data_IF_445484323908
#
_entry.id   IF_445484323908
#
_cell.length_a   1.000
_cell.length_b   1.000
_cell.length_c   1.000
_cell.angle_alpha   90.00
_cell.angle_beta   90.00
_cell.angle_gamma   90.00
#
_symmetry.space_group_name_H-M   'P 1'
#
loop_
_entity.id
_entity.type
_entity.pdbx_description
1 polymer ?
#
# COMPACT_ATOMS: atom_id res chain seq x y z
N UNK A 1 6.31 -31.62 -12.76
CA UNK A 1 5.27 -30.78 -11.46
C UNK A 1 5.92 -29.33 -12.21
N UNK A 2 4.52 -29.10 -12.58
CA UNK A 2 4.40 -28.00 -13.68
C UNK A 2 4.86 -26.63 -13.35
N UNK A 3 5.65 -25.51 -13.57
CA UNK A 3 5.94 -24.12 -13.13
C UNK A 3 4.18 -23.38 -12.95
N UNK A 4 3.48 -23.53 -11.67
CA UNK A 4 3.17 -22.45 -11.45
C UNK A 4 3.13 -21.11 -11.71
N UNK A 5 2.38 -20.89 -12.70
CA UNK A 5 2.48 -19.03 -13.07
C UNK A 5 1.61 -18.33 -11.94
N UNK A 6 2.63 -17.50 -11.18
CA UNK A 6 1.79 -16.62 -10.18
C UNK A 6 1.63 -15.50 -11.26
N UNK A 7 0.69 -14.78 -10.78
CA UNK A 7 0.52 -13.15 -11.59
C UNK A 7 0.50 -12.63 -10.48
N UNK A 8 1.33 -11.16 -10.13
CA UNK A 8 1.24 -10.39 -9.34
C UNK A 8 1.20 -9.50 -10.15
N UNK A 9 0.70 -7.91 -9.24
CA UNK A 9 0.89 -7.12 -9.51
C UNK A 9 2.11 -5.91 -9.29
N UNK A 10 2.51 -5.39 -10.04
CA UNK A 10 4.31 -4.57 -9.74
C UNK A 10 3.40 -3.11 -9.93
N UNK A 11 3.49 -2.17 -8.55
CA UNK A 11 3.97 -0.56 -8.92
C UNK A 11 4.44 -0.59 -10.00
N UNK A 12 4.24 0.25 -10.79
CA UNK A 12 4.58 1.00 -11.76
C UNK A 12 5.31 2.56 -11.59
N UNK A 13 6.22 3.09 -10.82
CA UNK A 13 6.58 4.50 -10.71
C UNK A 13 7.17 5.31 -11.91
N UNK A 14 6.78 6.27 -12.14
CA UNK A 14 6.96 7.60 -13.19
C UNK A 14 8.77 7.49 -12.81
N UNK A 15 9.34 6.96 -13.69
CA UNK A 15 10.49 7.28 -13.87
C UNK A 15 11.30 5.83 -13.84
N UNK A 16 10.52 4.76 -13.87
CA UNK A 16 10.92 3.33 -13.70
C UNK A 16 10.68 2.74 -12.44
N UNK A 17 10.51 1.31 -12.69
CA UNK A 17 10.57 -0.17 -11.31
C UNK A 17 11.72 -0.68 -11.75
N UNK A 18 11.97 -1.08 -10.67
CA UNK A 18 13.42 -2.33 -10.79
C UNK A 18 12.29 -3.58 -10.33
N UNK A 19 12.33 -4.67 -11.11
CA UNK A 19 11.53 -5.99 -10.50
C UNK A 19 13.06 -6.94 -10.42
N UNK A 20 13.90 -7.22 -9.09
CA UNK A 20 13.97 -8.27 -8.81
C UNK A 20 13.70 -9.80 -8.61
N UNK A 21 14.00 -11.21 -9.04
CA UNK A 21 13.19 -12.21 -8.58
C UNK A 21 14.19 -13.24 -8.32
N UNK A 22 14.29 -13.80 -6.89
CA UNK A 22 14.99 -14.42 -6.54
C UNK A 22 14.35 -15.46 -6.06
N UNK A 23 14.84 -16.83 -5.64
CA UNK A 23 14.27 -18.01 -5.50
C UNK A 23 14.94 -18.56 -3.71
N UNK A 24 13.97 -18.53 -3.07
CA UNK A 24 14.16 -18.76 -1.44
C UNK A 24 15.04 -20.08 -1.45
N UNK A 25 15.65 -20.77 -0.75
CA UNK A 25 16.29 -21.57 -0.76
C UNK A 25 14.79 -23.12 -0.57
N UNK A 26 14.04 -22.67 -0.24
CA UNK A 26 12.80 -23.85 -0.50
C UNK A 26 11.93 -23.63 -1.69
N UNK A 27 12.80 -23.07 -2.56
CA UNK A 27 12.46 -22.73 -3.95
C UNK A 27 10.92 -22.03 -4.17
N UNK A 28 11.08 -20.92 -3.48
CA UNK A 28 10.26 -19.70 -3.51
C UNK A 28 10.03 -18.81 -3.94
N UNK A 29 9.44 -18.41 -4.76
CA UNK A 29 9.49 -17.09 -5.34
C UNK A 29 9.83 -16.12 -4.32
N UNK A 30 10.91 -15.05 -4.38
CA UNK A 30 11.22 -13.72 -4.10
C UNK A 30 10.99 -12.58 -5.09
N UNK A 31 10.15 -12.28 -4.83
CA UNK A 31 10.18 -10.50 -5.87
C UNK A 31 10.76 -9.24 -4.93
N UNK A 32 11.17 -8.57 -5.06
CA UNK A 32 11.96 -7.53 -4.90
C UNK A 32 11.40 -6.18 -5.78
N UNK A 33 10.59 -5.08 -5.15
CA UNK A 33 10.07 -4.04 -6.30
C UNK A 33 10.60 -2.78 -5.63
N UNK A 34 11.16 -2.11 -6.76
CA UNK A 34 11.78 -0.94 -5.96
C UNK A 34 11.88 0.53 -7.51
N UNK A 35 11.41 1.83 -7.02
CA UNK A 35 11.60 2.59 -7.94
C UNK A 35 13.07 2.60 -8.15
N UNK A 36 13.06 3.10 -9.38
CA UNK A 36 14.69 3.44 -10.19
C UNK A 36 14.94 4.65 -9.68
N UNK A 37 13.87 5.78 -9.39
CA UNK A 37 14.54 7.18 -9.30
C UNK A 37 14.74 7.17 -7.36
N UNK A 38 16.18 8.11 -7.14
CA UNK A 38 16.64 7.94 -6.11
C UNK A 38 15.74 8.53 -4.62
N UNK A 39 15.19 9.64 -5.23
CA UNK A 39 14.01 10.00 -3.71
C UNK A 39 12.95 9.06 -3.64
N UNK A 40 12.51 8.66 -4.65
CA UNK A 40 11.51 7.85 -4.62
C UNK A 40 12.45 6.58 -3.66
N UNK A 41 13.05 5.80 -4.23
CA UNK A 41 13.87 5.10 -3.32
C UNK A 41 14.29 4.94 -1.75
N UNK A 42 14.31 6.52 -1.53
CA UNK A 42 14.92 6.88 -0.27
C UNK A 42 13.39 7.09 0.67
N UNK A 43 12.34 7.26 -0.17
CA UNK A 43 11.14 7.23 0.60
C UNK A 43 10.61 5.87 0.72
N UNK A 44 11.15 4.99 -0.38
CA UNK A 44 10.70 3.39 -0.17
C UNK A 44 11.44 2.93 1.27
N UNK A 45 12.80 3.23 1.19
CA UNK A 45 13.64 2.89 2.20
C UNK A 45 13.19 3.11 3.43
N UNK A 46 13.10 4.51 3.68
CA UNK A 46 12.02 5.42 4.91
C UNK A 46 10.79 4.25 5.26
N UNK A 47 10.04 4.21 4.85
CA UNK A 47 9.07 3.06 4.65
C UNK A 47 9.10 1.99 5.32
N UNK A 48 10.03 1.13 4.97
CA UNK A 48 10.64 0.00 5.00
C UNK A 48 11.70 -0.67 6.32
N UNK A 49 12.47 0.85 6.91
CA UNK A 49 13.10 0.44 7.97
C UNK A 49 12.50 -0.40 9.17
N UNK A 50 13.33 -1.36 9.30
CA UNK A 50 12.78 -2.04 10.36
C UNK A 50 13.15 -1.10 12.08
N UNK A 51 14.07 -0.02 11.34
CA UNK A 51 14.61 0.82 12.81
C UNK A 51 14.17 1.97 12.49
N UNK A 52 13.14 2.23 13.58
CA UNK A 52 12.20 3.61 13.44
C UNK A 52 12.73 4.70 13.38
N UNK A 53 14.03 5.08 14.17
CA UNK A 53 15.49 5.92 14.36
C UNK A 53 16.11 6.13 12.51
N UNK A 54 16.45 5.04 12.05
CA UNK A 54 17.22 5.22 10.78
C UNK A 54 15.48 5.98 10.00
N UNK A 55 14.38 5.05 9.61
CA UNK A 55 13.18 5.57 9.07
C UNK A 55 13.39 7.17 9.19
N UNK A 56 12.99 7.29 10.31
CA UNK A 56 12.87 9.17 10.98
C UNK A 56 14.02 9.65 10.32
N UNK A 57 15.14 9.75 10.03
CA UNK A 57 16.42 10.02 9.65
C UNK A 57 16.10 10.13 8.57
N UNK A 58 15.98 9.13 7.44
CA UNK A 58 16.07 9.09 5.64
C UNK A 58 14.83 10.00 5.79
N UNK A 59 13.74 9.94 6.57
CA UNK A 59 12.59 10.84 5.87
C UNK A 59 12.79 12.86 6.23
N UNK A 60 13.04 13.10 7.68
CA UNK A 60 13.89 14.01 7.81
C UNK A 60 14.56 14.67 6.69
N UNK A 61 15.63 13.82 6.10
CA UNK A 61 16.77 14.50 5.24
C UNK A 61 15.63 14.67 3.95
N UNK A 62 15.00 13.72 3.21
CA UNK A 62 13.92 13.65 2.49
C UNK A 62 13.00 15.18 2.52
N UNK A 63 12.63 15.43 3.63
CA UNK A 63 11.51 16.88 3.66
C UNK A 63 12.51 17.70 4.07
N UNK A 64 13.81 17.82 4.50
CA UNK A 64 14.33 19.42 4.38
C UNK A 64 15.13 19.34 2.78
N UNK A 65 15.03 18.62 2.20
CA UNK A 65 15.40 18.97 0.27
C UNK A 65 14.67 19.07 -0.37
N UNK A 66 13.01 18.22 -0.19
CA UNK A 66 11.56 18.13 -1.05
C UNK A 66 10.87 18.70 -0.19
N UNK A 67 9.79 19.50 -0.45
CA UNK A 67 8.44 19.89 -0.02
C UNK A 67 7.89 18.88 -0.43
N UNK A 68 7.36 18.19 0.18
CA UNK A 68 6.35 16.59 0.84
C UNK A 68 5.20 17.40 0.31
N UNK A 69 4.75 18.26 0.14
CA UNK A 69 3.80 19.07 -0.48
C UNK A 69 3.63 18.94 -2.21
N UNK A 70 4.94 19.01 -2.22
CA UNK A 70 5.45 18.87 -4.45
C UNK A 70 4.83 17.47 -4.06
N UNK A 71 4.34 16.02 -3.80
CA UNK A 71 3.96 14.96 -3.99
C UNK A 71 2.69 15.24 -3.12
N UNK A 72 2.18 15.65 -2.22
CA UNK A 72 1.13 15.61 -2.39
C UNK A 72 0.24 16.36 -2.52
N UNK A 73 0.15 17.49 -3.50
CA UNK A 73 -0.26 18.93 -3.01
C UNK A 73 -0.81 18.67 -4.47
N UNK A 74 -2.13 19.06 -4.91
CA UNK A 74 -2.94 19.63 -5.98
C UNK A 74 -3.11 18.85 -7.25
N UNK A 75 -2.26 18.89 -8.09
CA UNK A 75 -2.59 17.91 -9.06
C UNK A 75 -1.84 16.67 -9.01
N UNK A 76 -2.78 15.72 -8.88
CA UNK A 76 -2.83 14.42 -8.41
C UNK A 76 -2.27 13.93 -9.76
N UNK A 77 -0.67 13.67 -9.40
CA UNK A 77 0.50 12.83 -11.04
C UNK A 77 -0.45 11.59 -11.12
N UNK A 78 0.14 11.78 -12.69
CA UNK A 78 0.06 10.40 -13.22
C UNK A 78 0.89 9.07 -12.64
N UNK A 79 1.25 9.23 -11.14
CA UNK A 79 1.94 8.07 -10.80
C UNK A 79 1.61 8.12 -9.32
N UNK A 80 0.77 7.27 -9.02
CA UNK A 80 -0.33 7.07 -7.57
C UNK A 80 0.50 6.39 -6.93
N UNK A 81 1.61 5.77 -7.21
CA UNK A 81 2.50 5.27 -6.15
C UNK A 81 3.11 5.64 -5.12
N UNK A 82 3.65 6.73 -6.03
CA UNK A 82 5.15 7.80 -5.24
C UNK A 82 3.80 8.59 -4.38
N UNK A 83 2.55 8.85 -4.43
CA UNK A 83 2.04 10.09 -3.88
C UNK A 83 1.24 9.00 -2.26
N UNK A 84 1.15 7.80 -2.63
CA UNK A 84 0.66 6.93 -1.60
C UNK A 84 2.10 6.92 -1.01
N UNK A 85 3.21 6.20 -1.44
CA UNK A 85 4.73 6.19 -0.93
C UNK A 85 4.77 7.69 0.39
N UNK A 86 4.56 8.62 -0.44
CA UNK A 86 4.54 9.94 0.39
C UNK A 86 3.84 10.07 1.56
N UNK A 87 2.80 9.76 1.37
CA UNK A 87 1.24 9.69 2.31
C UNK A 87 1.44 9.09 3.60
N UNK A 88 2.18 7.68 2.86
CA UNK A 88 2.45 6.61 4.18
C UNK A 88 3.38 7.28 4.79
N UNK A 89 4.79 7.64 4.35
CA UNK A 89 5.78 7.94 4.94
C UNK A 89 5.21 8.92 6.13
N UNK A 90 4.49 10.20 5.37
CA UNK A 90 3.93 10.99 6.52
C UNK A 90 3.02 10.47 7.83
N UNK A 91 2.14 9.60 7.24
CA UNK A 91 1.70 9.32 8.52
C UNK A 91 2.87 7.87 9.23
N UNK A 92 3.72 7.35 8.84
CA UNK A 92 4.92 6.50 9.75
C UNK A 92 5.57 7.74 10.74
N UNK A 93 6.14 8.27 9.81
CA UNK A 93 7.11 9.62 11.07
C UNK A 93 6.12 10.92 10.89
N UNK A 94 6.14 11.35 12.13
CA UNK A 94 5.53 12.82 12.59
C UNK A 94 6.21 14.02 12.40
N UNK A 95 6.91 13.81 11.09
CA UNK A 95 7.25 15.62 10.56
C UNK A 95 6.29 16.80 10.38
N UNK A 96 5.23 15.92 10.07
CA UNK A 96 4.48 17.03 9.32
C UNK A 96 3.08 16.53 9.75
N UNK A 97 2.11 17.26 9.83
CA UNK A 97 0.64 17.23 10.71
C UNK A 97 -0.03 16.00 9.76
N UNK A 98 -0.12 15.12 10.08
CA UNK A 98 -0.58 14.15 9.81
C UNK A 98 -2.19 14.20 8.69
N UNK A 99 -3.00 15.13 9.47
CA UNK A 99 -4.17 15.98 8.69
C UNK A 99 -3.61 16.65 7.25
N UNK A 100 -2.69 17.34 7.36
CA UNK A 100 -2.27 17.64 5.97
C UNK A 100 -1.83 16.96 5.23
N UNK A 101 -1.20 15.86 5.64
CA UNK A 101 -0.93 15.13 4.71
C UNK A 101 -1.80 14.28 3.81
N UNK A 102 -3.16 13.54 4.70
CA UNK A 102 -4.33 13.08 4.35
C UNK A 102 -5.06 13.66 3.94
N UNK A 103 -5.04 15.30 3.87
CA UNK A 103 -5.93 16.00 3.32
C UNK A 103 -6.42 15.47 1.73
N UNK A 104 -5.12 15.24 1.04
CA UNK A 104 -5.97 14.49 -0.91
C UNK A 104 -6.11 12.95 -1.06
N UNK A 105 -6.21 12.26 0.06
CA UNK A 105 -7.07 10.82 0.60
C UNK A 105 -7.92 10.62 -0.30
N UNK A 106 -9.24 11.74 0.06
CA UNK A 106 -10.62 11.33 -0.76
C UNK A 106 -10.20 11.50 -2.14
N UNK A 107 -9.07 12.67 -2.55
CA UNK A 107 -9.26 12.49 -4.08
C UNK A 107 -8.37 11.62 -4.43
N UNK A 108 -7.23 11.08 -3.73
CA UNK A 108 -6.89 10.15 -4.06
C UNK A 108 -7.46 8.66 -4.14
N UNK A 109 -8.56 8.52 -3.60
CA UNK A 109 -8.97 7.11 -3.47
C UNK A 109 -10.28 7.71 -4.36
N UNK A 110 -10.67 8.64 -5.18
CA UNK A 110 -11.71 9.12 -6.04
C UNK A 110 -11.04 8.38 -7.73
N UNK A 111 -9.75 9.37 -7.59
CA UNK A 111 -9.03 9.06 -8.82
C UNK A 111 -8.35 7.39 -8.95
N UNK A 112 -8.25 7.00 -8.27
CA UNK A 112 -7.44 5.94 -8.01
C UNK A 112 -8.29 4.68 -7.40
N UNK A 113 -9.51 4.33 -7.55
CA UNK A 113 -10.17 3.78 -6.77
C UNK A 113 -10.30 1.92 -6.78
N UNK A 114 -9.47 1.84 -7.58
CA UNK A 114 -8.85 0.41 -7.70
C UNK A 114 -7.74 -0.02 -6.66
N UNK A 115 -7.16 0.95 -6.22
CA UNK A 115 -5.65 0.63 -5.71
C UNK A 115 -6.21 0.36 -4.00
N UNK A 116 -5.79 -0.46 -3.42
CA UNK A 116 -6.35 -0.34 -2.11
C UNK A 116 -6.05 0.25 -0.94
N UNK A 117 -4.68 0.89 -1.35
CA UNK A 117 -3.95 1.59 -0.45
C UNK A 117 -4.53 2.71 -0.26
N UNK A 118 -5.20 3.44 -1.56
CA UNK A 118 -5.84 4.34 -1.33
C UNK A 118 -6.60 4.86 -0.38
N UNK A 119 -7.63 3.45 -0.65
CA UNK A 119 -8.68 3.34 0.78
C UNK A 119 -8.52 3.06 2.25
N UNK A 120 -6.84 2.64 2.11
CA UNK A 120 -6.41 2.64 3.57
C UNK A 120 -6.28 4.12 4.24
N UNK A 121 -5.50 4.84 3.17
CA UNK A 121 -5.03 6.28 3.68
C UNK A 121 -6.59 7.02 3.52
N UNK A 122 -7.37 6.94 2.96
CA UNK A 122 -9.29 7.47 3.18
C UNK A 122 -9.51 7.15 4.40
N UNK A 123 -8.75 5.82 5.06
CA UNK A 123 -9.87 5.62 6.47
C UNK A 123 -9.38 6.15 7.34
N UNK A 124 -7.81 6.62 7.23
CA UNK A 124 -7.33 6.85 8.35
C UNK A 124 -7.32 8.11 8.15
N UNK A 125 -7.44 9.13 7.11
CA UNK A 125 -8.04 10.52 7.41
C UNK A 125 -9.19 10.76 7.75
N UNK A 126 -10.21 10.02 7.52
CA UNK A 126 -11.89 10.26 8.17
C UNK A 126 -11.19 9.64 9.80
N UNK A 127 -10.69 9.00 10.38
CA UNK A 127 -10.55 8.44 11.61
C UNK A 127 -10.17 9.67 12.73
N UNK A 128 -8.83 10.29 11.79
CA UNK A 128 -8.46 11.51 12.44
C UNK A 128 -8.37 12.93 12.33
N UNK A 129 -9.21 13.41 11.16
CA UNK A 129 -9.83 14.67 10.68
C UNK A 129 -11.11 14.95 11.87
N UNK A 130 -11.85 13.27 12.65
CA UNK A 130 -13.09 13.69 12.95
C UNK A 130 -13.07 14.84 13.95
N UNK A 131 -14.21 15.54 13.86
CA UNK A 131 -14.33 15.88 15.31
C UNK A 131 -15.30 15.53 16.39
N UNK A 132 -15.20 15.56 17.51
CA UNK A 132 -15.75 14.66 18.82
C UNK A 132 -17.29 14.17 18.44
N UNK A 133 -18.09 15.34 17.50
CA UNK A 133 -19.25 14.37 17.08
C UNK A 133 -20.00 14.12 15.72
N UNK A 134 -18.78 13.87 15.04
CA UNK A 134 -18.91 13.39 13.90
C UNK A 134 -17.98 12.13 13.90
N UNK A 135 -17.79 11.96 15.25
CA UNK A 135 -16.94 9.95 15.02
C UNK A 135 -17.94 9.31 14.54
N UNK A 136 -19.34 8.90 15.05
CA UNK A 136 -19.72 8.06 14.41
C UNK A 136 -19.68 8.08 12.79
N UNK A 137 -19.86 9.22 11.97
CA UNK A 137 -20.08 9.05 10.84
C UNK A 137 -18.31 8.78 10.15
N UNK A 138 -17.48 9.34 10.81
CA UNK A 138 -16.51 8.90 10.69
C UNK A 138 -15.97 7.46 10.82
N UNK A 139 -16.37 6.92 11.98
CA UNK A 139 -16.28 5.35 11.78
C UNK A 139 -17.20 4.92 10.49
N UNK A 140 -18.00 5.21 10.70
CA UNK A 140 -18.75 4.28 9.52
C UNK A 140 -18.55 4.48 7.92
N UNK A 141 -17.85 5.51 7.80
CA UNK A 141 -16.89 5.76 6.57
C UNK A 141 -15.80 4.85 6.56
N UNK A 142 -14.99 4.99 7.62
CA UNK A 142 -13.84 4.93 7.80
C UNK A 142 -13.95 3.00 7.22
N UNK A 143 -14.76 2.63 8.10
CA UNK A 143 -15.29 1.19 7.87
C UNK A 143 -15.52 0.49 6.65
N UNK A 144 -16.20 1.60 5.98
CA UNK A 144 -17.05 1.20 4.38
C UNK A 144 -15.57 1.35 3.41
N UNK A 145 -14.51 2.50 3.74
CA UNK A 145 -13.43 2.24 3.15
C UNK A 145 -12.17 1.42 3.15
N UNK A 146 -12.14 0.50 4.56
CA UNK A 146 -11.13 -0.62 4.98
C UNK A 146 -12.25 -1.56 4.38
N UNK A 147 -13.65 -2.04 4.07
CA UNK A 147 -14.48 -2.75 3.36
C UNK A 147 -14.08 -3.13 1.50
N UNK A 148 -14.25 -1.39 1.46
CA UNK A 148 -13.56 -1.16 -0.01
C UNK A 148 -11.76 -2.07 -0.50
N UNK A 149 -11.22 -1.66 0.62
CA UNK A 149 -9.77 -1.67 0.29
C UNK A 149 -10.04 -3.06 -0.24
N UNK A 150 -10.24 -4.05 1.10
CA UNK A 150 -10.80 -5.61 1.12
C UNK A 150 -11.06 -6.41 -0.50
N UNK A 151 -11.93 -5.80 -0.94
CA UNK A 151 -12.93 -6.10 -1.61
C UNK A 151 -11.80 -5.96 -3.25
N UNK A 152 -10.88 -4.83 -3.37
CA UNK A 152 -10.23 -4.73 -4.52
C UNK A 152 -8.78 -5.90 -3.79
N UNK A 153 -8.71 -6.28 -2.70
CA UNK A 153 -7.56 -7.04 -2.84
C UNK A 153 -6.72 -6.98 -1.35
N UNK A 154 -5.58 -7.29 -1.23
CA UNK A 154 -4.13 -6.78 0.10
C UNK A 154 -3.61 -5.85 -0.50
N UNK A 155 -3.54 -4.63 0.26
CA UNK A 155 -2.78 -3.09 -0.08
C UNK A 155 -1.34 -3.76 -0.64
N UNK A 156 -0.59 -3.00 -1.32
CA UNK A 156 0.34 -3.30 -2.47
C UNK A 156 1.47 -2.57 -1.04
N UNK A 157 1.80 -1.37 -0.23
CA UNK A 157 2.42 -1.33 0.66
C UNK A 157 2.23 -2.15 1.92
N UNK A 158 3.46 -2.71 2.68
CA UNK A 158 3.49 -3.79 3.57
C UNK A 158 2.90 -2.95 4.66
N UNK A 159 3.21 -1.19 5.01
CA UNK A 159 3.11 -0.42 6.18
C UNK A 159 1.54 -0.49 5.97
N UNK A 160 0.12 -0.05 4.46
CA UNK A 160 -0.65 0.08 4.49
C UNK A 160 -1.23 -1.52 4.85
N UNK A 161 -0.47 -1.93 5.53
CA UNK A 161 -1.67 -3.44 5.64
C UNK A 161 -1.37 -3.48 7.44
N UNK A 162 -0.21 -2.94 7.90
CA UNK A 162 0.20 -2.79 9.07
C UNK A 162 -1.01 -1.46 9.55
N UNK A 163 -0.97 -0.36 9.12
CA UNK A 163 -2.08 0.57 9.11
C UNK A 163 -3.46 0.10 9.06
N UNK A 164 -3.95 -1.00 8.01
CA UNK A 164 -5.27 -1.42 8.04
C UNK A 164 -5.47 -2.29 9.06
N UNK A 165 -4.46 -2.77 9.58
CA UNK A 165 -5.24 -4.06 11.33
C UNK A 165 -5.02 -3.25 11.95
N UNK A 166 -4.30 -2.29 12.66
CA UNK A 166 -4.53 -1.00 13.74
C UNK A 166 -5.50 0.03 13.25
N UNK A 167 -6.50 0.58 12.30
CA UNK A 167 -7.21 1.01 12.05
C UNK A 167 -8.71 0.17 12.73
N UNK A 168 -8.33 -0.96 12.25
CA UNK A 168 -9.27 -2.31 12.35
C UNK A 168 -9.15 -2.49 13.60
N UNK A 169 -8.20 -2.78 14.59
CA UNK A 169 -8.04 -2.85 15.83
C UNK A 169 -8.36 -1.76 16.90
N UNK A 170 -8.60 -0.31 16.35
CA UNK A 170 -8.78 0.67 16.98
C UNK A 170 -10.48 0.98 16.88
N UNK A 171 -11.10 0.96 15.49
CA UNK A 171 -12.46 0.50 15.50
C UNK A 171 -12.70 -0.53 16.41
N UNK A 172 -12.58 -2.06 16.35
CA UNK A 172 -13.15 -2.92 17.32
C UNK A 172 -13.36 -2.85 18.64
N UNK A 173 -12.20 -2.02 18.98
CA UNK A 173 -11.99 -1.73 20.75
C UNK A 173 -12.66 -0.38 21.34
N UNK A 174 -12.57 0.96 20.04
CA UNK A 174 -13.16 2.10 20.79
C UNK A 174 -13.99 2.69 19.70
N UNK A 175 -15.09 2.05 18.93
CA UNK A 175 -16.06 2.83 17.84
C UNK A 175 -17.38 3.06 18.75
N UNK A 176 -17.84 3.90 18.54
CA UNK A 176 -18.52 4.38 19.11
C UNK A 176 -20.13 3.57 19.54
N UNK A 177 -20.29 2.88 18.30
CA UNK A 177 -21.70 1.97 18.13
C UNK A 177 -21.28 0.83 18.03
N UNK A 178 -22.15 -0.53 18.87
CA UNK A 178 -22.09 -1.84 18.88
C UNK A 178 -22.12 -2.57 17.70
N UNK A 179 -22.46 -1.62 16.48
CA UNK A 179 -22.67 -2.78 14.99
C UNK A 179 -21.16 -1.99 14.26
N UNK A 180 -20.90 -0.83 14.52
CA UNK A 180 -19.56 -0.76 14.24
C UNK A 180 -18.55 -1.48 14.51
N UNK A 181 -18.37 -1.91 15.92
CA UNK A 181 -17.56 -2.79 16.45
C UNK A 181 -17.45 -4.50 15.94
N UNK A 182 -18.25 -4.41 15.93
CA UNK A 182 -19.37 -6.10 15.21
C UNK A 182 -18.79 -5.81 13.82
N UNK A 183 -18.61 -4.34 12.87
CA UNK A 183 -18.31 -5.04 11.70
C UNK A 183 -16.97 -4.69 11.91
N UNK A 184 -16.26 -4.03 12.91
CA UNK A 184 -14.40 -4.07 12.52
C UNK A 184 -14.09 -5.28 13.21
N UNK A 185 -15.09 -6.52 13.78
CA UNK A 185 -14.42 -7.67 14.02
C UNK A 185 -14.72 -8.73 13.10
N UNK A 186 -15.69 -8.33 12.29
CA UNK A 186 -15.56 -9.37 11.09
C UNK A 186 -14.93 -8.94 9.56
N UNK A 187 -14.12 -7.72 9.77
CA UNK A 187 -13.37 -7.49 8.95
C UNK A 187 -12.15 -7.48 9.21
N UNK A 188 -11.37 -7.56 10.72
CA UNK A 188 -10.66 -8.45 11.08
C UNK A 188 -10.49 -9.98 10.98
N UNK A 189 -11.58 -10.78 10.85
CA UNK A 189 -11.65 -11.83 10.63
C UNK A 189 -11.27 -11.93 9.32
N UNK A 190 -11.83 -11.34 8.02
CA UNK A 190 -11.37 -11.44 6.96
C UNK A 190 -9.86 -11.14 6.70
N UNK A 191 -9.62 -10.33 7.46
CA UNK A 191 -7.88 -9.52 7.08
C UNK A 191 -6.73 -10.74 7.58
N UNK A 192 -7.34 -11.36 8.73
CA UNK A 192 -6.66 -12.11 9.62
C UNK A 192 -6.24 -13.43 8.64
N UNK A 193 -6.89 -13.53 7.78
CA UNK A 193 -7.02 -15.01 6.68
C UNK A 193 -6.16 -14.94 5.57
N UNK A 194 -5.49 -13.89 5.31
CA UNK A 194 -4.87 -13.05 4.39
C UNK A 194 -3.39 -13.15 4.81
N UNK A 195 -3.18 -12.89 6.25
CA UNK A 195 -1.95 -12.70 6.78
C UNK A 195 -0.68 -13.32 6.48
N UNK A 196 -1.16 -14.85 6.39
CA UNK A 196 -0.49 -15.88 6.36
C UNK A 196 0.57 -16.11 5.38
N UNK A 197 -0.52 -15.70 3.67
CA UNK A 197 -0.23 -15.67 2.85
C UNK A 197 0.49 -14.48 2.12
N UNK A 198 0.75 -13.51 3.13
CA UNK A 198 1.29 -12.23 3.01
C UNK A 198 3.13 -12.52 2.61
N UNK A 199 3.79 -11.96 1.64
CA UNK A 199 4.85 -12.12 1.34
C UNK A 199 5.74 -10.48 1.09
N UNK A 200 6.85 -10.27 1.60
CA UNK A 200 7.18 -9.08 1.60
C UNK A 200 7.70 -8.88 0.10
N UNK A 201 7.80 -8.03 -0.59
CA UNK A 201 8.08 -7.80 -1.96
C UNK A 201 9.56 -6.92 -2.11
N UNK A 202 10.75 -6.83 -1.41
CA UNK A 202 11.57 -5.82 -1.68
C UNK A 202 11.45 -5.07 0.22
N UNK A 203 11.37 -3.76 0.02
CA UNK A 203 11.57 -3.23 1.24
C UNK A 203 10.17 -2.47 1.93
N UNK A 204 9.61 -2.35 0.96
CA UNK A 204 8.17 -1.86 1.35
C UNK A 204 6.89 -1.79 0.61
N UNK A 205 7.23 -2.91 -0.62
CA UNK A 205 5.98 -3.55 -1.50
C UNK A 205 5.71 -5.47 -0.50
N UNK A 206 4.49 -5.85 -0.15
CA UNK A 206 3.70 -6.84 -0.53
C UNK A 206 3.18 -7.48 -0.86
N UNK A 207 2.98 -8.77 -1.51
CA UNK A 207 2.36 -9.59 -2.27
C UNK A 207 1.57 -10.71 -1.57
N UNK A 208 0.91 -11.22 -1.99
CA UNK A 208 -0.40 -12.20 -1.24
C UNK A 208 0.08 -13.41 -2.27
N UNK A 209 0.55 -14.74 -1.75
CA UNK A 209 0.09 -15.80 -2.49
C UNK A 209 -0.64 -16.08 -3.01
N UNK A 210 -1.24 -16.59 -3.97
CA UNK A 210 -2.47 -17.20 -4.08
C UNK A 210 -2.72 -18.84 -4.10
N UNK A 211 -3.17 -18.98 -2.28
CA UNK A 211 -2.41 -20.49 -2.14
C UNK A 211 -3.76 -21.42 -2.64
N UNK A 212 -3.43 -21.54 -4.20
CA UNK A 212 -4.24 -22.48 -4.95
C UNK A 212 -5.41 -22.22 -5.02
N UNK A 213 -6.70 -20.82 -4.13
CA UNK A 213 -7.98 -21.00 -3.94
C UNK A 213 -7.68 -20.40 -5.51
N UNK A 214 -8.41 -20.90 -6.32
CA UNK A 214 -9.20 -20.63 -7.61
C UNK A 214 -9.84 -19.06 -7.62
N UNK A 215 -8.62 -18.32 -8.11
CA UNK A 215 -8.75 -16.50 -8.65
C UNK A 215 -10.63 -16.82 -9.46
N UNK A 216 -11.67 -16.23 -8.80
CA UNK A 216 -12.71 -16.14 -8.59
C UNK A 216 -12.51 -15.32 -10.31
N UNK A 217 -13.04 -15.98 -11.51
CA UNK A 217 -12.78 -14.92 -12.31
C UNK A 217 -13.67 -13.29 -12.65
N UNK A 218 -12.79 -12.23 -12.38
CA UNK A 218 -13.59 -10.81 -11.98
C UNK A 218 -12.43 -10.15 -11.90
N UNK A 219 -11.49 -10.56 -11.25
CA UNK A 219 -9.99 -9.29 -11.23
C UNK A 219 -9.34 -9.31 -12.65
N UNK A 220 -9.35 -10.70 -13.53
CA UNK A 220 -8.33 -10.92 -15.00
C UNK A 220 -8.95 -9.97 -15.25
N UNK A 221 -10.61 -9.73 -15.87
CA UNK A 221 -10.82 -8.57 -17.03
C UNK A 221 -10.50 -7.24 -16.46
N UNK A 222 -10.82 -6.87 -14.85
CA UNK A 222 -10.69 -5.36 -14.64
C UNK A 222 -9.20 -4.80 -14.91
N UNK A 223 -8.14 -5.94 -14.49
CA UNK A 223 -6.75 -5.63 -14.82
C UNK A 223 -6.24 -5.74 -15.88
N UNK A 224 -6.57 -6.46 -16.88
CA UNK A 224 -6.46 -5.97 -18.41
C UNK A 224 -6.74 -4.94 -18.48
N UNK A 225 -7.58 -4.29 -18.09
CA UNK A 225 -8.12 -2.73 -18.79
C UNK A 225 -7.43 -1.37 -18.03
N UNK A 226 -6.50 -2.35 -17.19
CA UNK A 226 -5.80 -1.26 -16.23
C UNK A 226 -4.38 -0.86 -16.87
N UNK A 227 -4.00 -1.90 -17.13
CA UNK A 227 -2.63 -1.82 -18.06
C UNK A 227 -2.57 -1.28 -19.24
N UNK A 228 -4.03 -0.69 -19.99
CA UNK A 228 -4.22 -0.05 -20.96
C UNK A 228 -4.17 1.60 -20.60
N UNK A 229 -4.33 1.94 -19.37
CA UNK A 229 -4.20 3.36 -18.66
C UNK A 229 -2.71 4.00 -18.78
N UNK A 230 -1.57 3.08 -18.72
CA UNK A 230 -0.61 3.87 -19.04
C UNK A 230 0.48 3.34 -20.32
N UNK A 231 0.52 3.97 -20.84
CA UNK A 231 1.43 3.51 -22.11
C UNK A 231 3.09 3.17 -21.46
N UNK A 232 3.07 2.69 -20.95
CA UNK A 232 4.92 2.16 -20.22
C UNK A 232 5.10 1.70 -21.37
N UNK A 233 5.96 2.41 -21.99
CA UNK A 233 7.13 1.95 -22.80
C UNK A 233 7.48 0.64 -22.40
N UNK A 234 7.28 -0.54 -22.83
CA UNK A 234 7.71 -1.73 -22.02
C UNK A 234 9.72 -1.77 -22.23
N UNK A 235 10.17 -1.30 -22.75
CA UNK A 235 11.20 -0.48 -23.31
C UNK A 235 12.33 -0.20 -21.53
N UNK A 236 10.88 0.50 -20.99
CA UNK A 236 11.53 1.29 -20.13
C UNK A 236 11.83 0.01 -18.48
N UNK A 237 10.83 -1.05 -18.68
CA UNK A 237 11.13 -2.84 -17.63
C UNK A 237 12.48 -3.06 -17.51
N UNK A 238 13.11 -2.96 -16.77
CA UNK A 238 14.82 -3.82 -16.71
C UNK A 238 14.23 -4.58 -15.94
N UNK A 239 13.94 -6.45 -16.14
CA UNK A 239 13.63 -7.50 -15.75
C UNK A 239 15.32 -7.76 -15.36
N UNK A 240 16.18 -7.94 -14.11
CA UNK A 240 17.49 -8.33 -14.02
C UNK A 240 17.02 -9.37 -12.91
N UNK A 241 17.13 -10.71 -13.99
CA UNK A 241 17.71 -12.32 -12.81
C UNK A 241 18.64 -12.44 -11.65
N UNK A 242 18.30 -12.52 -10.38
CA UNK A 242 19.66 -12.42 -9.94
C UNK A 242 19.04 -13.34 -9.13
N UNK A 243 20.08 -14.50 -9.73
CA UNK A 243 20.31 -15.42 -9.37
C UNK A 243 21.43 -15.44 -8.34
N UNK A 244 20.83 -16.10 -6.69
CA UNK A 244 21.78 -16.14 -5.28
C UNK A 244 22.79 -17.34 -5.27
N UNK A 245 23.66 -17.64 -5.43
CA UNK A 245 24.62 -19.02 -5.50
C UNK A 245 23.83 -19.48 -4.10
N UNK A 246 23.48 -20.54 -4.28
CA UNK A 246 23.05 -21.53 -2.55
C UNK A 246 24.03 -22.15 -2.17
N UNK A 247 24.60 -21.64 -1.20
CA UNK A 247 26.06 -21.57 -0.39
C UNK A 247 25.58 -22.92 0.59
#
# INVERSE_FOLDING_TARGET
EGLRVERTLVPLFAGGTTVEFALDPSGGLLLDVAPVDLEKQSLSRALSSAVGAEGQGIWSDFTRRTPVAAYISGDIPEDPWTVILAMLCAVRFPSIDEREALQWAPELSRQFAWIPDSHVLLARGLLIGAAPEDRVGAASEALRALSTARRLGAPYFAYSNTLLGDMLTALRDGAPEAEQRTQATKEMGYWSRHLPHQRAAGSSFSWVMSSGARSRGGLDERYSSILAFGSVDASTLTITPVVKPID
#
